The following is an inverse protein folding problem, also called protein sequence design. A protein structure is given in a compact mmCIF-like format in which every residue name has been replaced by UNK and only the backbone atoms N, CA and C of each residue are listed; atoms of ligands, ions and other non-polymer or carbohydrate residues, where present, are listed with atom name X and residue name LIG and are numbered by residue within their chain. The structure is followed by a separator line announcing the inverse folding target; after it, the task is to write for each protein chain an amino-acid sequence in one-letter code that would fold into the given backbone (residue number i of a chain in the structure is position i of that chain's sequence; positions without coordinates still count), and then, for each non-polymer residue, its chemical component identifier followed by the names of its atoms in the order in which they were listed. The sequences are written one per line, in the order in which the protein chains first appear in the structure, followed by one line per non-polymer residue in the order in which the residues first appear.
data_IF_892661411552
#
_entry.id   IF_892661411552
#
_cell.length_a   1.000
_cell.length_b   1.000
_cell.length_c   1.000
_cell.angle_alpha   90.00
_cell.angle_beta   90.00
_cell.angle_gamma   90.00
#
_symmetry.space_group_name_H-M   'P 1'
#
loop_
_entity.id
_entity.type
_entity.pdbx_description
1 polymer ?
#
# COMPACT_ATOMS: atom_id res chain seq x y z
N UNK A 1 7.23 -5.05 -54.11
CA UNK A 1 6.11 -4.08 -53.98
C UNK A 1 5.36 -5.38 -52.81
N UNK A 2 4.29 -4.55 -52.35
CA UNK A 2 3.35 -5.17 -50.75
C UNK A 2 4.43 -6.01 -49.68
N UNK A 3 4.55 -4.73 -48.62
CA UNK A 3 4.92 -5.12 -47.14
C UNK A 3 2.90 -5.28 -47.03
N UNK A 4 2.81 -5.74 -45.77
CA UNK A 4 1.74 -5.29 -44.95
C UNK A 4 2.34 -4.97 -43.29
N UNK A 5 1.87 -3.83 -42.85
CA UNK A 5 1.37 -3.28 -41.89
C UNK A 5 1.64 -4.14 -40.30
N UNK A 6 2.15 -3.34 -39.49
CA UNK A 6 2.63 -3.76 -38.16
C UNK A 6 1.18 -3.53 -37.34
N UNK A 7 1.56 -4.25 -35.98
CA UNK A 7 0.21 -4.06 -35.25
C UNK A 7 0.78 -3.71 -33.97
N UNK A 8 1.02 -2.20 -33.79
CA UNK A 8 1.64 -1.37 -32.58
C UNK A 8 0.52 -2.05 -31.43
N UNK A 9 1.34 -2.30 -30.60
CA UNK A 9 1.03 -2.42 -29.25
C UNK A 9 0.42 -1.37 -28.44
N UNK A 10 -0.87 -1.20 -28.58
CA UNK A 10 -1.55 -0.24 -27.85
C UNK A 10 -1.87 -0.23 -26.13
N UNK A 11 -0.99 -0.23 -25.17
CA UNK A 11 -1.36 -0.24 -23.86
C UNK A 11 -2.67 1.40 -23.94
N UNK A 12 -3.30 1.26 -23.20
CA UNK A 12 -4.35 2.21 -22.90
C UNK A 12 -3.91 3.18 -22.45
N UNK A 13 -3.50 4.35 -22.97
CA UNK A 13 -3.34 5.38 -22.01
C UNK A 13 -4.79 6.45 -21.12
N UNK A 14 -4.79 5.80 -20.39
CA UNK A 14 -5.81 6.78 -19.61
C UNK A 14 -5.34 8.20 -19.47
N UNK A 15 -5.50 9.18 -20.82
CA UNK A 15 -5.08 10.54 -20.43
C UNK A 15 -5.51 11.13 -19.40
N UNK A 16 -4.65 11.31 -18.09
CA UNK A 16 -5.16 12.33 -17.39
C UNK A 16 -5.82 13.93 -17.73
N UNK A 17 -7.07 13.98 -17.92
CA UNK A 17 -7.25 15.11 -18.16
C UNK A 17 -7.40 16.13 -16.78
N UNK A 18 -6.31 16.50 -16.70
CA UNK A 18 -6.49 17.82 -15.97
C UNK A 18 -5.80 18.67 -16.76
N UNK A 19 -6.45 19.59 -17.48
CA UNK A 19 -6.24 21.29 -17.19
C UNK A 19 -5.79 22.05 -16.25
N UNK A 20 -4.79 22.23 -16.44
CA UNK A 20 -4.25 23.02 -15.44
C UNK A 20 -4.95 24.64 -15.33
N UNK A 21 -6.04 24.58 -14.45
CA UNK A 21 -6.88 25.95 -14.75
C UNK A 21 -5.95 26.68 -13.46
N UNK A 22 -5.84 27.82 -13.33
CA UNK A 22 -5.45 29.30 -12.41
C UNK A 22 -5.34 29.21 -11.18
N UNK A 23 -4.49 29.25 -10.43
CA UNK A 23 -4.84 29.60 -9.20
C UNK A 23 -5.89 30.62 -8.69
N UNK A 24 -7.33 30.16 -7.91
CA UNK A 24 -8.01 31.19 -6.81
C UNK A 24 -8.16 29.74 -5.73
N UNK A 25 -8.92 30.51 -4.26
CA UNK A 25 -8.44 30.53 -3.20
C UNK A 25 -9.18 29.25 -2.42
N UNK A 26 -9.02 28.81 -0.93
CA UNK A 26 -9.63 27.89 -0.33
C UNK A 26 -11.16 28.37 -0.36
N UNK A 27 -11.50 26.83 -0.69
CA UNK A 27 -13.09 27.08 -0.05
C UNK A 27 -13.23 24.93 0.44
N UNK A 28 -13.03 24.87 1.64
CA UNK A 28 -13.44 23.24 2.11
C UNK A 28 -14.74 22.90 1.71
N UNK A 29 -14.70 22.02 1.28
CA UNK A 29 -16.24 20.78 0.90
C UNK A 29 -16.70 20.38 2.48
N UNK A 30 -17.86 21.38 2.84
CA UNK A 30 -19.10 21.04 3.99
C UNK A 30 -19.95 20.10 2.98
N UNK A 31 -19.85 19.21 4.01
CA UNK A 31 -21.14 17.66 3.32
C UNK A 31 -21.96 18.59 4.31
N UNK A 32 -23.58 18.46 3.78
CA UNK A 32 -24.30 19.34 4.16
C UNK A 32 -25.46 17.45 3.58
N UNK A 33 -25.90 17.07 5.04
CA UNK A 33 -26.72 16.23 5.30
C UNK A 33 -28.12 16.45 5.67
N UNK A 34 -29.06 16.45 4.70
CA UNK A 34 -30.66 16.90 4.99
C UNK A 34 -31.49 15.59 5.67
N UNK A 35 -31.56 15.71 6.73
CA UNK A 35 -32.56 15.02 7.43
C UNK A 35 -33.89 15.42 7.64
N UNK A 36 -34.77 14.32 7.27
CA UNK A 36 -36.25 14.80 7.44
C UNK A 36 -36.37 13.83 8.44
N UNK A 37 -37.03 14.75 9.48
CA UNK A 37 -37.89 14.52 10.95
C UNK A 37 -39.07 15.06 10.54
N UNK A 38 -40.32 14.96 11.11
CA UNK A 38 -41.37 15.43 11.01
C UNK A 38 -41.41 17.06 11.13
N UNK A 39 -42.11 18.05 10.18
CA UNK A 39 -42.35 19.09 9.90
C UNK A 39 -41.49 20.07 11.11
N UNK A 40 -40.64 20.08 11.04
CA UNK A 40 -39.10 21.05 11.64
C UNK A 40 -37.71 21.09 11.04
N UNK A 41 -37.70 21.94 10.06
CA UNK A 41 -36.32 22.43 9.59
C UNK A 41 -35.44 23.26 10.60
N UNK A 42 -34.06 22.12 10.20
CA UNK A 42 -33.44 22.65 11.65
C UNK A 42 -31.58 22.20 10.55
N UNK A 43 -31.06 23.28 10.47
CA UNK A 43 -29.79 22.81 9.93
C UNK A 43 -28.49 22.76 11.08
N UNK A 44 -27.96 22.07 10.79
CA UNK A 44 -26.90 21.36 11.53
C UNK A 44 -25.62 21.62 10.73
N UNK A 45 -24.71 22.77 11.06
CA UNK A 45 -23.52 22.74 10.53
C UNK A 45 -22.24 21.90 11.14
N UNK A 46 -21.24 21.46 10.90
CA UNK A 46 -20.06 20.83 12.00
C UNK A 46 -19.02 20.96 11.20
N UNK A 47 -18.43 21.89 11.99
CA UNK A 47 -17.17 22.58 11.88
C UNK A 47 -15.79 21.62 11.69
N UNK A 48 -15.29 21.62 10.78
CA UNK A 48 -13.60 20.49 10.80
C UNK A 48 -13.04 21.24 11.72
N UNK A 49 -12.81 20.77 13.06
CA UNK A 49 -11.47 21.62 13.94
C UNK A 49 -11.16 20.01 14.54
N UNK A 50 -9.83 20.03 14.53
CA UNK A 50 -9.44 18.70 15.63
C UNK A 50 -9.50 19.23 17.27
N UNK A 51 -9.74 18.53 18.13
CA UNK A 51 -9.54 18.98 19.63
C UNK A 51 -10.53 18.65 20.27
N UNK A 52 -10.31 18.18 21.50
CA UNK A 52 -11.14 17.86 22.67
C UNK A 52 -12.44 18.44 22.89
N UNK A 53 -12.56 16.38 23.28
CA UNK A 53 -13.64 15.82 23.69
C UNK A 53 -13.59 15.99 25.29
N UNK A 54 -14.44 17.27 25.83
CA UNK A 54 -14.66 17.83 27.43
C UNK A 54 -16.71 17.74 27.09
N UNK A 55 -17.61 16.71 26.91
CA UNK A 55 -18.12 17.22 27.51
C UNK A 55 -18.80 17.29 28.56
N UNK A 56 -18.41 18.27 28.94
CA UNK A 56 -19.86 19.03 30.37
C UNK A 56 -20.76 19.98 29.25
N UNK A 57 -21.83 18.46 29.43
CA UNK A 57 -23.52 19.45 28.83
C UNK A 57 -24.17 19.93 29.91
N UNK A 58 -24.06 21.54 29.71
CA UNK A 58 -24.95 22.19 30.63
C UNK A 58 -25.79 22.11 29.80
N UNK A 59 -27.42 21.75 30.46
CA UNK A 59 -28.75 22.35 29.96
C UNK A 59 -28.76 24.37 29.47
N UNK A 60 -29.15 25.12 28.45
CA UNK A 60 -29.30 25.93 28.57
C UNK A 60 -30.67 26.04 28.86
N UNK A 61 -30.83 26.75 29.77
CA UNK A 61 -32.83 27.08 30.45
C UNK A 61 -32.82 28.58 29.70
N UNK A 62 -33.37 28.47 28.84
CA UNK A 62 -34.29 29.20 27.76
C UNK A 62 -35.96 29.41 28.64
N UNK A 63 -35.60 30.58 29.56
CA UNK A 63 -36.89 30.74 30.43
C UNK A 63 -38.00 31.41 29.31
N UNK A 64 -39.86 31.16 29.56
CA UNK A 64 -40.53 31.62 29.43
C UNK A 64 -41.50 31.72 30.10
N UNK A 65 -42.74 32.34 30.57
CA UNK A 65 -43.11 31.78 31.55
C UNK A 65 -44.97 31.36 31.50
N UNK A 66 -45.45 31.09 32.53
CA UNK A 66 -46.34 30.65 32.82
C UNK A 66 -47.39 30.42 32.04
N UNK A 67 -48.14 29.01 32.06
CA UNK A 67 -49.56 28.70 32.38
C UNK A 67 -49.94 27.27 31.82
N UNK A 68 -50.71 26.67 33.26
CA UNK A 68 -50.49 25.16 33.66
C UNK A 68 -51.18 24.28 32.64
N UNK A 69 -50.88 22.67 32.53
CA UNK A 69 -51.55 21.78 32.75
C UNK A 69 -51.36 20.76 33.17
N UNK A 70 -52.06 19.71 33.81
CA UNK A 70 -51.76 18.65 34.82
C UNK A 70 -51.36 17.16 33.89
N UNK A 71 -50.38 16.90 34.34
CA UNK A 71 -50.02 15.27 34.69
C UNK A 71 -50.41 14.25 33.29
N UNK A 72 -49.10 13.58 32.93
CA UNK A 72 -48.77 12.29 33.05
C UNK A 72 -49.69 11.39 31.65
N UNK A 73 -48.88 10.43 30.94
CA UNK A 73 -47.62 9.55 31.57
C UNK A 73 -46.36 9.42 30.56
N UNK A 74 -45.28 8.73 31.70
CA UNK A 74 -44.34 8.29 30.93
C UNK A 74 -44.16 6.88 29.62
N UNK A 75 -43.33 7.51 28.38
CA UNK A 75 -42.31 6.74 27.38
C UNK A 75 -41.38 7.76 26.75
N UNK A 76 -40.29 7.86 27.29
CA UNK A 76 -39.33 8.70 26.37
C UNK A 76 -39.04 7.19 25.78
N UNK A 77 -39.28 7.39 24.75
CA UNK A 77 -38.04 6.45 23.64
C UNK A 77 -37.04 6.93 23.29
N UNK A 78 -36.43 6.50 23.61
CA UNK A 78 -34.81 6.47 23.40
C UNK A 78 -34.59 6.13 21.97
N UNK A 79 -34.56 6.94 20.86
CA UNK A 79 -34.37 6.58 19.58
C UNK A 79 -33.14 6.71 19.88
N UNK A 80 -32.29 5.40 20.16
CA UNK A 80 -30.79 5.32 19.79
C UNK A 80 -31.12 5.11 17.97
N UNK A 81 -30.20 6.07 17.57
CA UNK A 81 -30.09 6.49 16.24
C UNK A 81 -28.64 5.79 16.11
N UNK A 82 -28.65 4.25 15.54
CA UNK A 82 -27.59 3.85 15.17
C UNK A 82 -27.20 4.33 13.83
N UNK A 83 -26.70 5.05 13.25
CA UNK A 83 -25.91 5.19 12.24
C UNK A 83 -24.82 4.41 11.96
N UNK A 84 -25.43 3.30 11.45
CA UNK A 84 -24.57 2.20 10.24
C UNK A 84 -23.80 2.53 9.40
N UNK A 85 -22.79 3.77 10.31
CA UNK A 85 -21.48 4.02 9.38
C UNK A 85 -20.72 3.11 9.10
N UNK A 86 -20.58 2.27 8.13
CA UNK A 86 -19.60 1.45 7.61
C UNK A 86 -18.14 2.64 7.33
N UNK A 87 -17.33 2.03 8.42
CA UNK A 87 -16.02 2.78 8.15
C UNK A 87 -15.33 2.26 6.94
N UNK A 88 -15.77 3.20 6.03
CA UNK A 88 -14.13 3.04 5.14
C UNK A 88 -13.33 3.62 5.62
N UNK A 89 -12.15 3.05 6.11
CA UNK A 89 -10.72 3.39 6.35
C UNK A 89 -10.05 3.91 4.97
N UNK A 90 -9.66 5.14 5.09
CA UNK A 90 -9.24 5.38 3.97
C UNK A 90 -7.55 5.17 3.82
N UNK A 91 -6.74 4.34 2.64
CA UNK A 91 -5.90 4.50 2.52
C UNK A 91 -5.07 5.44 2.26
N UNK A 92 -4.05 5.85 2.21
CA UNK A 92 -2.64 7.19 2.20
C UNK A 92 -2.58 7.08 0.67
N UNK A 93 -2.35 6.52 0.11
CA UNK A 93 -2.80 6.45 -1.78
C UNK A 93 -4.31 6.37 -1.88
N UNK A 94 -4.35 6.91 -3.12
CA UNK A 94 -6.05 6.79 -3.74
C UNK A 94 -6.43 5.12 -3.65
N UNK A 95 -5.96 4.60 -4.17
CA UNK A 95 -5.86 2.52 -4.24
C UNK A 95 -5.25 2.23 -3.88
N UNK A 96 -5.11 0.54 -2.93
CA UNK A 96 -4.37 -0.29 -2.43
C UNK A 96 -3.08 -0.43 -4.08
N UNK A 97 -1.89 -0.65 -3.37
CA UNK A 97 -1.02 -0.98 -4.47
C UNK A 97 -0.80 -3.12 -4.53
N UNK A 98 -1.37 -3.47 -5.05
CA UNK A 98 -1.25 -4.58 -5.60
C UNK A 98 -0.33 -5.71 -6.24
N UNK A 99 0.55 -5.85 -4.83
CA UNK A 99 2.12 -6.51 -5.42
C UNK A 99 1.72 -8.16 -5.95
N UNK A 100 2.25 -8.56 -7.06
CA UNK A 100 2.46 -9.36 -7.52
C UNK A 100 3.86 -10.29 -7.16
N UNK A 101 3.53 -11.16 -6.19
CA UNK A 101 4.37 -11.84 -5.32
C UNK A 101 5.55 -12.50 -5.59
N UNK A 102 6.48 -12.36 -6.13
CA UNK A 102 7.71 -13.13 -7.20
C UNK A 102 6.90 -12.89 -8.91
N UNK A 103 6.72 -12.21 -9.12
CA UNK A 103 5.47 -11.86 -10.26
C UNK A 103 3.65 -12.99 -9.79
N UNK A 104 3.58 -13.40 -11.08
CA UNK A 104 2.52 -14.11 -10.45
C UNK A 104 2.26 -15.66 -10.43
N UNK A 105 3.29 -16.07 -9.31
CA UNK A 105 4.10 -17.04 -8.80
C UNK A 105 2.91 -18.15 -9.01
N UNK A 106 1.60 -18.35 -8.69
CA UNK A 106 0.40 -19.28 -8.73
C UNK A 106 0.70 -19.86 -10.50
N UNK A 107 0.47 -18.62 -11.23
CA UNK A 107 0.47 -19.18 -12.30
C UNK A 107 1.64 -19.66 -13.28
N UNK A 108 3.14 -18.97 -12.82
CA UNK A 108 4.05 -19.03 -13.83
C UNK A 108 5.24 -18.86 -12.75
N UNK A 109 6.80 -19.76 -12.98
CA UNK A 109 7.51 -19.45 -12.04
C UNK A 109 8.14 -18.50 -11.80
N UNK A 110 8.49 -18.72 -10.19
CA UNK A 110 8.26 -17.53 -9.53
C UNK A 110 10.30 -16.66 -10.01
N UNK A 111 9.88 -15.47 -9.84
CA UNK A 111 10.85 -14.62 -10.24
C UNK A 111 11.90 -14.77 -11.57
N UNK A 112 10.73 -15.02 -12.41
CA UNK A 112 11.02 -14.90 -13.91
C UNK A 112 10.16 -13.79 -14.61
N UNK A 113 11.00 -13.29 -16.03
CA UNK A 113 10.46 -12.33 -16.60
C UNK A 113 8.73 -13.14 -16.77
N UNK A 114 8.85 -14.48 -17.49
CA UNK A 114 7.02 -14.52 -17.38
C UNK A 114 6.36 -14.43 -16.57
N UNK A 115 6.62 -14.72 -15.42
CA UNK A 115 6.01 -14.22 -14.02
C UNK A 115 5.39 -12.94 -14.29
N UNK A 116 6.56 -12.16 -13.84
CA UNK A 116 6.29 -10.71 -14.12
C UNK A 116 5.49 -9.86 -15.02
N UNK A 117 5.66 -9.90 -16.15
CA UNK A 117 5.20 -10.02 -17.32
C UNK A 117 3.35 -10.38 -17.13
N UNK A 118 3.31 -11.72 -16.43
CA UNK A 118 2.00 -12.08 -16.33
C UNK A 118 1.00 -11.35 -15.36
N UNK A 119 1.96 -10.88 -14.48
CA UNK A 119 1.23 -10.25 -13.22
C UNK A 119 0.88 -8.91 -13.61
N UNK A 120 1.60 -8.37 -14.10
CA UNK A 120 1.09 -6.94 -14.74
C UNK A 120 -0.18 -7.16 -15.75
N UNK A 121 0.28 -8.47 -16.34
CA UNK A 121 -1.14 -8.35 -17.40
C UNK A 121 -2.48 -8.97 -16.91
N UNK A 122 -2.11 -9.78 -15.60
CA UNK A 122 -3.03 -9.48 -15.01
C UNK A 122 -4.03 -8.43 -13.79
N UNK A 123 -3.33 -7.34 -14.48
CA UNK A 123 -3.71 -6.29 -13.68
C UNK A 123 -3.09 -5.93 -12.50
N UNK A 124 -2.01 -6.27 -11.56
CA UNK A 124 -1.35 -5.97 -10.82
C UNK A 124 -0.65 -4.14 -11.09
N UNK A 125 -0.93 -3.87 -10.35
CA UNK A 125 -0.40 -2.58 -10.05
C UNK A 125 1.00 -2.17 -9.46
N UNK A 126 1.49 -3.53 -8.65
CA UNK A 126 2.90 -3.36 -8.53
C UNK A 126 3.54 -4.69 -8.77
N UNK A 127 4.88 -4.98 -8.61
CA UNK A 127 5.70 -6.33 -8.82
C UNK A 127 6.14 -6.27 -7.45
N UNK A 128 6.47 -7.49 -6.83
CA UNK A 128 7.58 -7.31 -5.66
C UNK A 128 8.75 -8.90 -6.17
N UNK A 129 9.83 -8.87 -5.56
CA UNK A 129 10.66 -9.59 -5.91
C UNK A 129 12.07 -9.89 -4.41
N UNK A 130 12.97 -10.91 -5.01
CA UNK A 130 13.37 -10.82 -3.56
C UNK A 130 15.02 -10.25 -4.73
N UNK A 131 16.10 -10.11 -4.21
CA UNK A 131 17.00 -9.12 -5.10
C UNK A 131 18.31 -9.53 -4.00
N UNK A 132 19.49 -10.43 -4.79
CA UNK A 132 20.79 -10.35 -4.63
C UNK A 132 21.94 -9.68 -5.62
N UNK A 133 23.28 -9.63 -4.96
CA UNK A 133 24.10 -9.63 -6.13
C UNK A 133 25.22 -10.35 -6.43
N UNK A 134 25.45 -10.13 -7.88
CA UNK A 134 27.01 -11.16 -7.94
C UNK A 134 27.92 -10.90 -7.99
N UNK A 135 28.99 -11.88 -8.02
CA UNK A 135 30.29 -11.70 -7.91
C UNK A 135 30.85 -10.66 -9.05
N UNK A 136 30.09 -10.46 -9.84
CA UNK A 136 30.64 -9.20 -10.74
C UNK A 136 29.47 -7.57 -10.61
N UNK A 137 28.71 -7.96 -9.40
CA UNK A 137 28.30 -6.40 -9.11
C UNK A 137 27.08 -6.30 -10.01
N UNK A 138 26.06 -7.38 -10.55
CA UNK A 138 24.91 -7.48 -10.96
C UNK A 138 23.54 -7.80 -9.81
N UNK A 139 22.69 -6.95 -10.11
CA UNK A 139 21.45 -7.57 -9.25
C UNK A 139 20.67 -7.97 -10.00
N UNK A 140 20.65 -9.10 -9.16
CA UNK A 140 19.61 -10.34 -10.03
C UNK A 140 18.45 -10.65 -9.28
N UNK A 141 17.33 -11.27 -9.71
CA UNK A 141 16.45 -11.22 -8.80
C UNK A 141 16.22 -12.95 -8.79
N UNK A 142 16.63 -13.48 -7.33
CA UNK A 142 15.74 -14.75 -7.22
C UNK A 142 15.74 -14.74 -5.69
N UNK A 143 14.80 -15.74 -4.79
CA UNK A 143 14.73 -16.01 -3.33
C UNK A 143 15.53 -16.36 -2.46
N UNK A 144 15.93 -17.79 -3.30
CA UNK A 144 16.77 -18.51 -2.20
C UNK A 144 18.11 -18.08 -2.11
N UNK A 145 19.09 -17.18 -3.08
CA UNK A 145 20.11 -16.69 -3.28
C UNK A 145 21.21 -17.33 -3.37
N UNK A 146 20.98 -18.81 -4.15
CA UNK A 146 21.95 -19.58 -4.15
C UNK A 146 21.65 -20.70 -5.38
N UNK A 147 22.21 -20.87 -6.01
CA UNK A 147 22.70 -21.66 -7.53
C UNK A 147 23.35 -22.63 -7.17
N UNK A 148 22.73 -23.80 -8.38
CA UNK A 148 23.43 -25.21 -8.36
C UNK A 148 22.97 -26.44 -8.34
N UNK A 149 23.28 -27.16 -8.14
CA UNK A 149 22.30 -28.72 -7.72
C UNK A 149 22.31 -29.07 -6.37
N UNK A 150 21.87 -30.44 -5.68
CA UNK A 150 21.48 -30.38 -4.34
C UNK A 150 22.96 -30.36 -3.86
N UNK A 151 24.06 -31.22 -4.63
CA UNK A 151 24.97 -31.35 -3.83
C UNK A 151 26.09 -30.25 -3.83
N UNK A 152 26.17 -29.19 -5.04
CA UNK A 152 26.85 -27.99 -4.80
C UNK A 152 26.04 -26.88 -5.46
N UNK A 153 26.00 -26.44 -4.17
CA UNK A 153 25.50 -25.36 -4.15
C UNK A 153 26.21 -24.03 -4.02
N UNK A 154 26.19 -22.75 -4.82
CA UNK A 154 26.93 -21.65 -4.43
C UNK A 154 26.32 -20.52 -4.12
N UNK A 155 26.85 -19.90 -3.42
CA UNK A 155 25.62 -18.33 -3.14
C UNK A 155 25.75 -17.58 -4.14
N UNK A 156 24.76 -16.67 -4.94
CA UNK A 156 24.66 -16.22 -5.81
C UNK A 156 26.05 -15.01 -6.17
N UNK A 157 26.04 -14.65 -4.79
CA UNK A 157 27.09 -13.45 -4.78
C UNK A 157 28.27 -13.69 -4.87
N UNK A 158 29.07 -15.19 -4.97
CA UNK A 158 30.46 -15.56 -5.29
C UNK A 158 30.50 -16.40 -7.06
N UNK A 159 29.41 -15.77 -7.61
CA UNK A 159 28.82 -16.32 -8.89
C UNK A 159 28.66 -15.19 -10.04
N UNK A 160 29.71 -14.93 -10.92
CA UNK A 160 29.32 -14.02 -12.35
C UNK A 160 27.74 -14.34 -12.94
N UNK A 161 27.70 -13.03 -13.30
CA UNK A 161 26.32 -13.10 -14.49
C UNK A 161 26.18 -14.08 -15.23
N UNK A 162 27.05 -14.44 -16.17
CA UNK A 162 27.45 -14.87 -17.42
C UNK A 162 27.07 -16.78 -16.88
N UNK A 163 27.18 -17.36 -15.38
CA UNK A 163 27.19 -18.50 -14.76
C UNK A 163 26.01 -18.93 -14.30
N UNK A 164 24.83 -18.03 -14.33
CA UNK A 164 23.93 -17.92 -13.43
C UNK A 164 22.93 -18.94 -14.49
N UNK A 165 21.82 -19.58 -13.94
CA UNK A 165 20.72 -20.20 -14.92
C UNK A 165 20.42 -19.11 -15.56
N UNK A 166 19.74 -19.48 -16.66
CA UNK A 166 19.01 -18.00 -17.49
C UNK A 166 17.74 -17.74 -17.23
N UNK A 167 17.08 -18.58 -16.14
CA UNK A 167 15.89 -18.19 -15.68
C UNK A 167 15.76 -17.08 -15.19
N UNK A 168 16.84 -16.84 -13.87
CA UNK A 168 17.53 -15.98 -13.04
C UNK A 168 17.30 -14.76 -13.97
N UNK A 169 16.88 -13.44 -13.68
CA UNK A 169 16.48 -12.23 -14.73
C UNK A 169 17.74 -11.15 -13.72
N UNK A 170 18.15 -10.02 -14.27
CA UNK A 170 18.78 -9.31 -13.15
C UNK A 170 17.41 -8.22 -13.40
N UNK A 171 17.78 -7.27 -12.68
CA UNK A 171 16.51 -6.00 -12.24
C UNK A 171 16.43 -5.19 -13.57
N UNK A 172 17.58 -4.83 -14.42
CA UNK A 172 17.74 -4.36 -15.46
C UNK A 172 16.82 -5.07 -16.75
N UNK A 173 17.14 -6.17 -17.10
CA UNK A 173 16.44 -7.13 -17.96
C UNK A 173 14.42 -7.22 -17.47
N UNK A 174 13.98 -6.87 -16.10
CA UNK A 174 12.83 -6.92 -15.39
C UNK A 174 12.63 -5.63 -15.98
N UNK A 175 13.03 -4.20 -15.65
CA UNK A 175 12.59 -2.75 -16.57
C UNK A 175 12.84 -3.07 -18.00
N UNK A 176 13.55 -3.83 -18.50
CA UNK A 176 13.68 -3.82 -19.94
C UNK A 176 12.46 -4.74 -20.75
N UNK A 177 12.07 -5.98 -20.11
CA UNK A 177 10.66 -6.24 -20.56
C UNK A 177 9.93 -5.66 -20.33
N UNK A 178 9.16 -5.42 -18.63
CA UNK A 178 8.14 -4.92 -17.79
C UNK A 178 7.85 -3.68 -18.43
N UNK A 179 8.66 -2.73 -18.38
CA UNK A 179 8.85 -1.10 -18.15
C UNK A 179 9.13 -0.75 -17.29
N UNK A 180 8.59 0.42 -16.53
CA UNK A 180 8.90 1.08 -15.53
C UNK A 180 7.67 1.79 -14.93
N UNK A 181 6.31 1.74 -15.17
CA UNK A 181 5.41 2.28 -14.86
C UNK A 181 4.38 1.48 -13.72
N UNK A 182 4.99 1.33 -12.77
CA UNK A 182 4.19 0.20 -11.73
C UNK A 182 5.34 0.78 -10.58
N UNK A 183 4.20 -0.25 -9.53
CA UNK A 183 5.10 -0.17 -7.74
C UNK A 183 6.42 -1.34 -7.69
N UNK A 184 7.58 -1.39 -7.70
CA UNK A 184 8.41 -2.32 -7.44
C UNK A 184 8.73 -2.22 -5.84
N UNK A 185 8.41 -3.50 -5.06
CA UNK A 185 9.08 -3.62 -4.05
C UNK A 185 10.04 -5.08 -4.18
N UNK A 186 11.36 -4.42 -3.62
CA UNK A 186 12.48 -5.21 -3.56
C UNK A 186 12.85 -5.72 -2.13
N UNK A 187 12.28 -7.00 -1.90
CA UNK A 187 13.21 -7.76 -1.14
C UNK A 187 14.49 -7.68 -0.87
N UNK A 188 15.30 -6.68 -0.04
CA UNK A 188 17.15 -7.02 -0.21
C UNK A 188 17.37 -8.11 0.55
N UNK A 189 18.00 -8.70 -0.14
CA UNK A 189 18.46 -10.18 0.89
C UNK A 189 19.94 -9.94 0.46
N UNK A 190 20.53 -9.45 -0.34
CA UNK A 190 22.17 -9.05 -0.12
C UNK A 190 22.34 -7.48 0.37
N UNK A 191 22.85 -7.22 1.28
CA UNK A 191 22.80 -5.78 1.23
C UNK A 191 23.67 -4.92 0.99
N UNK A 192 24.88 -5.56 0.16
CA UNK A 192 25.58 -4.70 -0.76
C UNK A 192 25.27 -4.83 -2.10
N UNK A 193 23.67 -5.60 -2.61
CA UNK A 193 22.83 -5.28 -4.43
C UNK A 193 22.34 -3.96 -3.42
N UNK A 194 22.18 -2.81 -2.98
CA UNK A 194 21.44 -1.90 -2.43
C UNK A 194 22.23 -0.69 -3.36
N UNK A 195 23.20 -0.45 -3.61
CA UNK A 195 24.01 0.49 -4.77
C UNK A 195 23.54 0.16 -6.13
N UNK A 196 23.41 -1.09 -6.48
CA UNK A 196 23.16 -1.41 -7.91
C UNK A 196 21.60 -1.42 -8.07
N UNK A 197 21.48 -1.48 -7.27
CA UNK A 197 19.38 -1.44 -7.58
C UNK A 197 18.90 0.02 -7.49
N UNK A 198 19.78 0.95 -6.60
CA UNK A 198 19.58 1.94 -7.41
C UNK A 198 20.37 2.71 -8.47
N UNK A 199 21.31 2.26 -8.85
CA UNK A 199 21.84 2.54 -10.12
C UNK A 199 21.16 2.36 -10.87
N UNK A 200 20.45 1.36 -11.10
CA UNK A 200 19.62 0.73 -12.39
C UNK A 200 18.60 1.21 -12.44
N UNK A 201 17.52 1.24 -11.07
CA UNK A 201 16.31 2.32 -11.19
C UNK A 201 16.47 3.93 -11.72
N UNK A 202 17.43 4.27 -11.55
CA UNK A 202 18.06 5.72 -11.60
C UNK A 202 18.26 5.65 -13.36
N UNK A 203 18.78 4.69 -13.95
CA UNK A 203 18.91 4.80 -15.31
C UNK A 203 17.61 4.51 -15.98
N UNK A 204 16.74 3.68 -14.95
CA UNK A 204 14.77 3.85 -16.02
C UNK A 204 14.59 4.99 -15.88
N UNK A 205 14.66 5.55 -14.72
CA UNK A 205 13.54 6.57 -13.83
C UNK A 205 12.84 6.18 -13.11
N UNK A 206 12.94 5.16 -12.51
CA UNK A 206 11.89 3.97 -11.76
C UNK A 206 12.04 4.49 -10.38
N UNK A 207 12.98 5.51 -9.75
CA UNK A 207 12.95 5.71 -8.21
C UNK A 207 11.77 5.86 -7.52
N UNK A 208 11.06 6.51 -8.24
CA UNK A 208 9.61 7.22 -7.07
C UNK A 208 8.93 5.98 -6.89
N UNK A 209 8.96 5.12 -7.42
CA UNK A 209 8.17 3.69 -7.42
C UNK A 209 8.79 2.63 -7.60
N UNK A 210 10.06 2.86 -6.44
CA UNK A 210 10.81 1.63 -5.83
C UNK A 210 10.53 1.60 -4.33
N UNK A 211 10.08 0.37 -4.06
CA UNK A 211 10.36 0.40 -2.33
C UNK A 211 11.48 -0.65 -1.90
N UNK A 212 12.34 -0.67 -1.15
CA UNK A 212 13.34 -0.81 -0.38
C UNK A 212 12.85 -2.13 0.68
N UNK A 213 13.15 -2.81 0.97
CA UNK A 213 12.41 -4.13 2.27
C UNK A 213 13.55 -4.43 2.86
N UNK A 214 13.41 -4.64 3.76
CA UNK A 214 14.46 -5.11 4.75
C UNK A 214 14.25 -5.05 5.78
N UNK A 215 14.45 -6.25 6.69
CA UNK A 215 14.23 -6.67 8.62
C UNK A 215 15.25 -5.66 9.39
N UNK A 216 15.74 -5.04 8.76
CA UNK A 216 16.95 -4.87 9.90
C UNK A 216 16.43 -3.02 9.66
N UNK A 217 16.30 -2.26 10.87
CA UNK A 217 15.98 -0.99 10.71
C UNK A 217 16.99 -0.24 11.09
N UNK A 218 18.42 -0.25 11.28
CA UNK A 218 19.95 0.32 11.31
C UNK A 218 20.10 0.64 10.13
N UNK A 219 20.00 -0.69 9.04
CA UNK A 219 20.57 -0.43 7.90
C UNK A 219 19.53 -0.12 7.11
N UNK A 220 17.84 0.16 7.10
CA UNK A 220 17.55 0.88 6.14
C UNK A 220 17.34 2.29 6.71
N UNK A 221 17.66 2.33 8.24
CA UNK A 221 18.18 4.06 8.68
C UNK A 221 19.57 4.64 7.41
N UNK A 222 20.44 3.39 7.39
CA UNK A 222 21.73 4.14 6.80
C UNK A 222 21.41 4.27 5.31
N UNK A 223 20.47 3.41 4.36
CA UNK A 223 19.81 3.63 3.34
C UNK A 223 19.29 5.49 3.41
N UNK A 224 18.57 5.64 4.03
CA UNK A 224 17.73 6.86 3.95
C UNK A 224 18.37 7.74 2.81
N UNK A 225 19.60 8.60 3.45
CA UNK A 225 20.24 9.40 2.08
C UNK A 225 20.14 9.24 1.04
N UNK A 226 21.05 7.48 0.83
CA UNK A 226 21.47 7.25 -0.65
C UNK A 226 19.97 7.05 -1.44
N UNK A 227 18.78 6.46 -1.11
CA UNK A 227 17.71 6.02 -1.70
C UNK A 227 16.71 7.09 -1.82
N UNK A 228 16.99 8.10 -1.39
CA UNK A 228 15.96 9.04 -2.28
C UNK A 228 15.86 9.24 -3.80
N UNK A 229 14.89 9.29 -4.11
CA UNK A 229 13.27 9.07 -3.86
C UNK A 229 12.61 7.74 -3.44
N UNK A 230 13.40 6.92 -3.18
CA UNK A 230 13.10 4.85 -3.39
C UNK A 230 12.18 5.65 -1.89
N UNK A 231 10.79 4.74 -1.69
CA UNK A 231 10.56 4.39 -0.14
C UNK A 231 11.56 3.50 0.28
N UNK A 232 11.82 3.54 1.58
CA UNK A 232 11.96 2.19 2.57
C UNK A 232 10.73 1.98 3.70
N UNK A 233 10.86 0.80 3.39
CA UNK A 233 10.10 -0.48 4.11
C UNK A 233 10.79 -1.57 5.27
N UNK A 234 10.30 -1.38 6.43
CA UNK A 234 10.50 -2.09 7.39
C UNK A 234 9.68 -3.53 7.05
N UNK A 235 10.21 -4.50 6.93
CA UNK A 235 9.88 -6.07 6.67
C UNK A 235 9.92 -6.81 8.02
N UNK A 236 8.59 -6.56 9.00
CA UNK A 236 8.58 -6.96 10.42
C UNK A 236 7.44 -8.27 10.74
N UNK A 237 7.46 -8.68 11.94
CA UNK A 237 6.40 -8.81 13.01
C UNK A 237 6.14 -8.30 14.17
N UNK A 238 4.83 -8.26 14.12
CA UNK A 238 4.48 -7.40 15.50
C UNK A 238 5.19 -7.93 16.65
N UNK A 239 5.09 -8.95 16.99
CA UNK A 239 6.44 -9.84 18.22
C UNK A 239 7.75 -9.36 18.36
N UNK A 240 8.02 -8.91 16.96
CA UNK A 240 9.90 -8.23 16.65
C UNK A 240 9.61 -6.90 17.69
N UNK A 241 8.63 -5.97 17.92
CA UNK A 241 8.57 -4.18 18.31
C UNK A 241 8.34 -4.60 19.95
N UNK A 242 9.28 -4.78 20.62
CA UNK A 242 9.52 -4.50 21.81
C UNK A 242 8.63 -3.81 22.69
N UNK A 243 8.28 -2.84 22.18
CA UNK A 243 7.90 -1.75 22.37
C UNK A 243 6.22 -1.41 22.01
N UNK A 244 5.58 -2.24 21.22
CA UNK A 244 4.57 -2.17 20.50
C UNK A 244 4.58 -1.41 19.32
N UNK A 245 3.11 -1.58 18.15
CA UNK A 245 3.24 -1.01 17.00
C UNK A 245 2.92 0.90 17.43
N UNK A 246 2.62 1.47 18.17
CA UNK A 246 2.86 3.19 18.60
C UNK A 246 4.13 3.30 18.14
N UNK A 247 4.83 3.12 19.22
CA UNK A 247 6.42 3.43 19.22
C UNK A 247 7.16 2.88 17.83
N UNK A 248 6.82 2.09 17.34
CA UNK A 248 7.22 1.55 16.57
C UNK A 248 7.31 2.48 14.93
N UNK A 249 5.92 2.75 14.99
CA UNK A 249 5.37 3.56 13.79
C UNK A 249 5.83 5.24 14.13
N UNK A 250 6.25 5.68 15.23
CA UNK A 250 7.12 6.99 15.92
C UNK A 250 8.08 6.55 15.76
N UNK A 251 9.00 5.43 15.82
CA UNK A 251 10.47 5.54 15.27
C UNK A 251 10.76 5.19 13.99
N UNK A 252 9.41 4.70 13.31
CA UNK A 252 10.00 4.66 11.59
C UNK A 252 9.71 6.05 11.32
N UNK A 253 8.86 7.22 11.45
CA UNK A 253 8.49 8.30 11.45
C UNK A 253 9.75 9.07 11.15
N UNK A 254 10.55 9.12 12.88
CA UNK A 254 11.70 9.69 13.16
C UNK A 254 12.83 9.32 12.25
N UNK A 255 12.92 7.90 11.24
CA UNK A 255 13.99 7.18 11.19
C UNK A 255 13.77 7.82 9.33
N UNK A 256 12.71 8.72 9.14
CA UNK A 256 12.34 8.58 7.61
C UNK A 256 11.96 7.56 6.74
N UNK A 257 11.22 6.28 7.18
CA UNK A 257 11.12 4.92 6.94
C UNK A 257 9.75 5.42 6.69
N UNK A 258 9.24 5.09 5.48
CA UNK A 258 8.14 5.27 4.79
C UNK A 258 7.19 4.04 4.84
N UNK A 259 7.34 3.11 5.43
CA UNK A 259 5.90 2.08 4.86
C UNK A 259 6.55 0.36 6.63
N UNK A 260 5.30 -0.02 6.84
CA UNK A 260 5.81 -0.94 7.39
C UNK A 260 5.00 -2.23 6.94
N UNK A 261 5.92 -3.57 7.18
CA UNK A 261 5.22 -4.30 5.92
C UNK A 261 5.18 -5.31 6.77
N UNK A 262 4.32 -6.31 7.33
CA UNK A 262 3.51 -7.39 8.05
C UNK A 262 3.03 -8.23 7.52
N UNK A 263 2.63 -9.60 8.32
CA UNK A 263 2.15 -10.89 7.31
C UNK A 263 0.45 -9.89 8.23
N UNK A 264 -0.13 -10.80 6.52
CA UNK A 264 -1.47 -10.21 6.92
C UNK A 264 -2.22 -10.68 8.03
N UNK A 265 -2.01 -12.07 8.88
CA UNK A 265 -2.67 -12.05 9.86
C UNK A 265 -2.29 -11.10 11.24
N UNK A 266 -1.48 -10.42 11.26
CA UNK A 266 -1.22 -9.30 12.41
C UNK A 266 -1.93 -8.05 12.19
N UNK A 267 -3.03 -7.80 10.83
CA UNK A 267 -3.26 -6.71 10.68
C UNK A 267 -4.89 -6.58 10.89
N UNK A 268 -5.37 -4.97 11.32
CA UNK A 268 -6.96 -4.96 12.09
C UNK A 268 -6.73 -3.34 11.46
N UNK A 269 -8.07 -3.50 11.52
CA UNK A 269 -8.14 -1.69 10.85
C UNK A 269 -7.33 -0.75 12.16
N UNK A 270 -7.44 -1.05 13.46
CA UNK A 270 -7.21 -0.01 14.32
C UNK A 270 -5.30 0.08 14.34
N UNK A 271 -4.79 -1.39 13.76
CA UNK A 271 -2.92 -1.05 13.46
C UNK A 271 -2.99 -0.21 11.91
N UNK A 272 -3.88 -0.52 10.88
CA UNK A 272 -3.94 0.37 9.69
C UNK A 272 -3.92 1.80 9.96
N UNK A 273 -4.67 2.35 10.82
CA UNK A 273 -5.48 3.53 11.64
C UNK A 273 -3.94 4.04 12.14
N UNK A 274 -3.57 3.40 13.04
CA UNK A 274 -2.47 3.59 13.81
C UNK A 274 -1.33 4.27 12.99
N UNK A 275 -0.55 3.22 12.10
CA UNK A 275 0.35 3.15 11.51
C UNK A 275 0.07 4.72 10.43
N UNK A 276 -1.14 4.93 9.90
CA UNK A 276 -1.33 5.95 9.15
C UNK A 276 -1.10 7.16 9.98
N UNK A 277 -2.04 7.51 11.17
CA UNK A 277 -1.31 8.32 12.11
C UNK A 277 -0.34 9.15 12.06
N UNK A 278 0.67 8.14 11.61
CA UNK A 278 2.22 8.90 11.48
C UNK A 278 2.74 8.89 10.29
N UNK A 279 1.89 8.62 9.24
CA UNK A 279 2.47 8.74 7.65
C UNK A 279 2.80 7.86 6.81
N UNK A 280 2.72 6.59 7.89
CA UNK A 280 3.09 5.20 7.72
C UNK A 280 2.56 4.61 6.32
N UNK A 281 2.96 4.05 5.24
CA UNK A 281 2.62 3.06 4.51
C UNK A 281 2.42 1.43 5.38
N UNK A 282 1.26 0.88 4.83
CA UNK A 282 0.81 -0.48 5.25
C UNK A 282 0.77 -1.12 4.47
N UNK A 283 1.51 -2.10 4.40
CA UNK A 283 1.64 -3.51 3.60
C UNK A 283 1.45 -4.92 4.23
N UNK A 284 0.38 -5.67 3.79
CA UNK A 284 0.39 -6.63 3.57
C UNK A 284 0.45 -8.13 3.11
N UNK A 285 1.46 -9.25 3.62
CA UNK A 285 2.07 -10.29 3.04
C UNK A 285 1.67 -11.53 3.43
N UNK A 286 1.58 -12.36 2.40
CA UNK A 286 1.37 -13.92 2.60
C UNK A 286 -0.24 -13.88 2.12
N UNK A 287 -1.05 -12.67 1.36
CA UNK A 287 -2.76 -12.69 1.77
C UNK A 287 -3.17 -13.58 0.21
N UNK A 288 -3.21 -15.08 0.53
CA UNK A 288 -3.59 -16.07 -0.59
C UNK A 288 -4.99 -16.05 -0.97
N UNK A 289 -5.98 -15.83 0.11
CA UNK A 289 -7.27 -16.19 0.11
C UNK A 289 -8.08 -14.87 0.10
N UNK A 290 -9.36 -14.98 -1.12
CA UNK A 290 -10.25 -14.24 -0.61
C UNK A 290 -10.61 -13.06 0.21
N UNK A 291 -11.08 -14.06 1.35
CA UNK A 291 -11.31 -13.42 2.82
C UNK A 291 -10.34 -12.55 3.28
N UNK A 292 -9.00 -13.16 3.20
CA UNK A 292 -8.06 -12.29 3.94
C UNK A 292 -7.59 -10.82 2.85
N UNK A 293 -7.75 -11.13 1.43
CA UNK A 293 -7.13 -9.96 0.37
C UNK A 293 -8.46 -8.78 0.63
N UNK A 294 -9.81 -9.31 0.89
CA UNK A 294 -10.61 -8.58 1.00
C UNK A 294 -11.02 -7.84 2.51
N UNK A 295 -10.79 -8.68 3.32
CA UNK A 295 -10.61 -8.20 4.74
C UNK A 295 -9.10 -7.37 4.77
N UNK A 296 -8.15 -7.12 4.33
CA UNK A 296 -7.09 -5.98 4.55
C UNK A 296 -7.62 -5.08 3.11
N UNK A 297 -7.99 -5.11 2.23
CA UNK A 297 -8.51 -4.17 1.38
C UNK A 297 -9.64 -3.33 2.65
N UNK A 298 -10.37 -3.79 3.05
CA UNK A 298 -11.85 -3.32 3.81
C UNK A 298 -10.78 -2.64 4.55
N UNK A 299 -9.90 -2.78 5.62
CA UNK A 299 -9.00 -2.13 6.86
C UNK A 299 -8.71 -0.73 6.23
N UNK A 300 -8.52 -0.35 4.92
CA UNK A 300 -7.40 0.26 4.24
C UNK A 300 -6.19 0.24 4.07
N UNK A 301 -5.61 -0.66 3.79
CA UNK A 301 -4.53 -1.39 4.04
C UNK A 301 -4.26 -0.33 2.33
N UNK A 302 -2.42 0.03 2.63
CA UNK A 302 -1.90 0.54 1.67
C UNK A 302 -1.31 -0.20 0.28
N UNK A 303 -1.01 -1.69 0.90
CA UNK A 303 -0.31 -2.34 -0.40
C UNK A 303 -0.48 -3.94 0.09
N UNK A 304 -1.01 -4.82 -0.96
CA UNK A 304 -1.22 -6.27 -0.28
C UNK A 304 -0.38 -7.37 -1.18
N UNK A 305 0.21 -7.78 -0.86
CA UNK A 305 0.88 -9.30 -1.51
C UNK A 305 0.44 -10.50 -1.97
N UNK A 306 0.63 -10.91 -2.98
CA UNK A 306 -0.22 -12.22 -3.27
C UNK A 306 0.18 -12.78 -4.64
N UNK A 307 0.32 -14.29 -4.28
CA UNK A 307 0.65 -15.37 -5.02
C UNK A 307 -0.53 -15.45 -6.46
N UNK A 308 -1.35 -14.91 -6.34
CA UNK A 308 -2.56 -15.28 -7.13
C UNK A 308 -2.98 -14.03 -7.39
N UNK A 309 -2.39 -13.26 -8.06
CA UNK A 309 -2.56 -11.57 -8.61
C UNK A 309 -4.44 -12.07 -9.26
N UNK A 310 -4.34 -12.62 -10.00
CA UNK A 310 -6.14 -12.69 -10.57
C UNK A 310 -7.28 -12.77 -9.58
N UNK A 311 -7.26 -13.18 -8.61
CA UNK A 311 -8.26 -13.17 -7.45
C UNK A 311 -7.99 -11.88 -6.51
N UNK A 312 -6.70 -10.95 -6.47
CA UNK A 312 -6.76 -9.93 -6.04
C UNK A 312 -7.02 -8.97 -6.54
N UNK A 313 -6.77 -8.72 -7.95
CA UNK A 313 -7.12 -7.66 -8.63
C UNK A 313 -8.79 -7.96 -8.40
N UNK A 314 -9.21 -9.11 -8.84
CA UNK A 314 -11.35 -9.60 -8.70
C UNK A 314 -11.39 -8.39 -7.96
N UNK A 315 -10.85 -8.54 -6.32
CA UNK A 315 -11.43 -8.03 -5.49
C UNK A 315 -11.38 -6.80 -5.37
N UNK A 316 -10.42 -6.00 -5.70
CA UNK A 316 -9.82 -5.11 -5.46
C UNK A 316 -10.40 -3.62 -6.56
N UNK A 317 -10.93 -4.70 -7.90
CA UNK A 317 -12.05 -3.70 -8.94
C UNK A 317 -13.70 -4.09 -8.27
N UNK A 318 -14.03 -4.77 -7.75
CA UNK A 318 -15.34 -5.40 -6.87
C UNK A 318 -15.87 -4.22 -5.67
N UNK A 319 -14.52 -3.53 -5.17
CA UNK A 319 -14.90 -2.47 -4.01
C UNK A 319 -14.72 -1.08 -4.85
N UNK A 320 -14.15 -0.76 -5.70
CA UNK A 320 -14.45 0.13 -6.43
C UNK A 320 -15.38 0.40 -7.41
N UNK A 321 -16.47 -0.31 -7.11
CA UNK A 321 -17.74 -0.38 -7.75
C UNK A 321 -18.85 0.15 -6.71
#
# INVERSE_FOLDING_TARGET
MYEPEGLGNAVPRRRSRYRLLESVPSVSPCVTYLITIGRIWGRVELSPQPFQFFTLLRPVWLGYPCCGYRHGPNSLHSVAIFILMNPEYPTLEAEAVLFAHRGARAHAPDNTLEAFTLGLRLGATGLESDVWITADGVAVLDHDGVVGGTFRRKPISSVHRQELPPHIPSLAELYEECGHEYELSLDIKDPNATQEVLRVARSFGACEQLWLCHPDLELLESWRELSRPARLVHSTRLTAMSFGAERHAAQLRQAGIDAVNLHHSEWSAGQVTLFHRFTRFTLGWDAQYERTIGALLQMGIDGVFSDHVDRMVDLATQESE
#
